data_IF_951686146795
#
_entry.id   IF_951686146795
#
_cell.length_a   1.000
_cell.length_b   1.000
_cell.length_c   1.000
_cell.angle_alpha   90.00
_cell.angle_beta   90.00
_cell.angle_gamma   90.00
#
_symmetry.space_group_name_H-M   'P 1'
#
loop_
_entity.id
_entity.type
_entity.pdbx_description
1 polymer ?
#
# COMPACT_ATOMS: atom_id res chain seq x y z
N UNK A 1 -11.94 -14.01 9.90
CA UNK A 1 -11.78 -14.62 8.12
C UNK A 1 -11.21 -13.98 7.10
N UNK A 2 -11.42 -12.78 6.27
CA UNK A 2 -10.16 -12.10 5.86
C UNK A 2 -9.01 -12.55 5.83
N UNK A 3 -8.42 -11.86 7.14
CA UNK A 3 -7.14 -12.35 8.17
C UNK A 3 -6.37 -13.19 8.12
N UNK A 4 -7.23 -14.35 7.68
CA UNK A 4 -6.76 -15.88 7.99
C UNK A 4 -5.76 -15.41 5.75
N UNK A 5 -7.53 -15.30 5.30
CA UNK A 5 -6.77 -15.27 3.47
C UNK A 5 -5.69 -14.65 3.37
N UNK A 6 -5.75 -13.28 3.70
CA UNK A 6 -4.59 -12.34 3.88
C UNK A 6 -3.20 -12.82 4.55
N UNK A 7 -3.10 -13.55 6.01
CA UNK A 7 -2.04 -14.69 5.91
C UNK A 7 -1.20 -15.50 4.99
N UNK A 8 -2.63 -16.36 4.54
CA UNK A 8 -2.33 -17.88 3.45
C UNK A 8 -1.47 -16.93 1.94
N UNK A 9 -2.26 -15.99 1.46
CA UNK A 9 -1.64 -15.44 0.38
C UNK A 9 -0.33 -14.63 0.86
N UNK A 10 -0.06 -14.10 1.83
CA UNK A 10 1.05 -14.01 2.05
C UNK A 10 2.53 -14.36 2.46
N UNK A 11 1.71 -15.66 3.15
CA UNK A 11 2.68 -17.24 3.18
C UNK A 11 3.34 -17.59 1.73
N UNK A 12 2.65 -18.21 0.68
CA UNK A 12 2.65 -17.96 -0.38
C UNK A 12 3.71 -17.20 -0.86
N UNK A 13 3.36 -15.84 -1.42
CA UNK A 13 4.03 -15.10 -1.52
C UNK A 13 5.52 -14.32 -1.21
N UNK A 14 5.73 -14.23 0.16
CA UNK A 14 6.90 -14.18 0.64
C UNK A 14 7.58 -15.17 1.10
N UNK A 15 8.93 -15.13 1.02
CA UNK A 15 9.55 -16.13 1.62
C UNK A 15 10.87 -16.26 2.65
N UNK A 16 11.30 -14.47 2.41
CA UNK A 16 12.09 -14.01 3.24
C UNK A 16 11.58 -13.82 4.57
N UNK A 17 12.49 -14.27 5.74
CA UNK A 17 11.99 -14.26 7.47
C UNK A 17 11.73 -12.84 7.80
N UNK A 18 13.11 -11.80 6.58
CA UNK A 18 13.10 -10.43 7.36
C UNK A 18 12.30 -9.76 6.04
N UNK A 19 11.30 -9.13 6.99
CA UNK A 19 10.44 -7.88 5.37
C UNK A 19 10.88 -6.31 6.20
N UNK A 20 10.12 -6.06 5.24
CA UNK A 20 9.67 -4.31 4.97
C UNK A 20 8.53 -4.29 5.06
N UNK A 21 7.66 -3.23 5.88
CA UNK A 21 6.35 -3.03 5.30
C UNK A 21 5.95 -1.61 5.50
N UNK A 22 5.69 -1.16 4.48
CA UNK A 22 5.38 0.53 4.24
C UNK A 22 3.96 0.90 5.12
N UNK A 23 4.37 1.24 5.83
CA UNK A 23 3.59 1.10 7.20
C UNK A 23 2.98 2.99 7.15
N UNK A 24 1.50 3.43 6.54
CA UNK A 24 0.98 4.11 7.01
C UNK A 24 0.42 4.97 8.26
N UNK A 25 0.28 3.79 9.32
CA UNK A 25 -0.68 3.34 10.35
C UNK A 25 -2.56 3.74 10.04
N UNK A 26 -2.60 3.19 8.73
CA UNK A 26 -4.05 3.45 8.41
C UNK A 26 -4.60 1.45 8.20
N UNK A 27 -5.73 0.84 8.35
CA UNK A 27 -5.97 -0.45 8.35
C UNK A 27 -5.30 -1.41 7.30
N UNK A 28 -5.15 -0.66 5.62
CA UNK A 28 -4.93 -1.66 5.35
C UNK A 28 -3.41 -1.96 5.39
N UNK A 29 -2.92 -1.00 5.52
CA UNK A 29 -0.99 -1.51 6.15
C UNK A 29 -0.41 -1.40 7.41
N UNK A 30 -1.83 -1.90 8.78
CA UNK A 30 -1.56 -2.35 9.68
C UNK A 30 -1.96 -4.24 9.66
N UNK A 31 -2.78 -4.28 8.78
CA UNK A 31 -3.43 -5.75 8.44
C UNK A 31 -2.10 -6.49 7.42
N UNK A 32 -1.41 -5.98 7.28
CA UNK A 32 -0.32 -6.97 6.44
C UNK A 32 0.51 -6.72 7.27
N UNK A 33 1.12 -5.47 8.31
CA UNK A 33 1.73 -5.44 8.85
C UNK A 33 1.82 -6.89 9.65
N UNK A 34 0.85 -6.97 10.70
CA UNK A 34 -0.15 -8.12 11.48
C UNK A 34 -0.17 -9.59 10.77
N UNK A 35 -0.32 -9.33 9.42
CA UNK A 35 -0.19 -10.85 8.77
C UNK A 35 1.27 -10.86 8.95
N UNK A 36 2.12 -10.20 8.53
CA UNK A 36 3.43 -10.50 8.73
C UNK A 36 4.31 -11.06 9.63
N UNK A 37 3.37 -10.51 11.15
CA UNK A 37 3.63 -10.87 12.57
C UNK A 37 2.87 -12.21 12.87
N UNK A 38 2.09 -12.59 12.23
CA UNK A 38 1.36 -14.02 12.81
C UNK A 38 2.03 -14.80 12.01
N UNK A 39 3.17 -14.59 10.98
CA UNK A 39 4.03 -15.94 9.97
C UNK A 39 5.39 -15.86 10.93
N UNK A 40 5.94 -14.72 12.24
CA UNK A 40 6.57 -15.09 12.93
C UNK A 40 8.05 -14.53 11.82
N UNK A 41 7.34 -13.26 10.91
CA UNK A 41 8.67 -12.66 10.22
C UNK A 41 8.85 -11.63 10.80
N UNK A 42 10.71 -11.04 11.05
CA UNK A 42 10.41 -10.00 11.44
C UNK A 42 10.71 -8.86 10.30
N UNK A 43 9.84 -7.83 10.87
CA UNK A 43 8.58 -6.50 10.51
C UNK A 43 9.93 -5.49 10.63
N UNK A 44 10.58 -4.76 9.48
CA UNK A 44 10.96 -3.21 9.85
C UNK A 44 10.01 -2.58 8.93
N UNK A 45 9.61 -1.58 9.82
CA UNK A 45 8.09 -0.34 9.30
C UNK A 45 8.90 0.68 8.45
N UNK A 46 8.77 0.88 7.64
CA UNK A 46 8.62 2.28 7.03
C UNK A 46 7.96 2.77 6.69
N UNK A 47 7.74 4.59 7.45
CA UNK A 47 6.98 5.11 7.22
C UNK A 47 7.55 6.18 6.73
N UNK A 48 6.98 7.85 5.83
CA UNK A 48 7.71 8.93 6.10
C UNK A 48 6.81 9.98 6.11
N UNK A 49 7.39 11.20 6.05
CA UNK A 49 6.95 12.55 5.51
C UNK A 49 7.55 13.83 5.24
N UNK A 50 7.19 14.51 4.69
CA UNK A 50 7.93 16.18 4.09
C UNK A 50 8.61 16.46 4.85
N UNK A 51 10.08 17.15 4.48
CA UNK A 51 10.68 17.40 5.52
C UNK A 51 9.93 18.93 5.93
N UNK A 52 10.08 19.04 7.33
CA UNK A 52 9.31 19.90 8.48
C UNK A 52 7.50 19.52 8.31
N UNK A 53 7.00 18.69 7.74
CA UNK A 53 5.57 18.23 7.97
C UNK A 53 5.58 16.95 8.16
N UNK A 54 5.89 17.10 9.65
CA UNK A 54 5.42 15.71 10.07
C UNK A 54 3.63 15.08 10.10
N UNK A 55 3.66 13.87 9.87
CA UNK A 55 2.28 13.46 9.48
C UNK A 55 1.28 12.37 10.81
N UNK A 56 0.58 12.83 11.33
CA UNK A 56 -0.28 12.22 11.84
C UNK A 56 -0.35 10.50 11.55
N UNK A 57 -0.10 10.15 10.02
CA UNK A 57 0.62 8.56 9.48
C UNK A 57 1.93 8.32 10.13
N UNK A 58 2.91 9.26 9.94
CA UNK A 58 3.61 8.69 10.54
C UNK A 58 3.66 8.76 11.88
N UNK A 59 3.25 9.17 12.96
CA UNK A 59 2.52 8.94 14.33
C UNK A 59 2.61 7.59 15.02
N UNK A 60 1.19 7.92 13.89
CA UNK A 60 0.41 6.26 14.19
C UNK A 60 1.44 4.99 14.05
N UNK A 61 1.95 5.06 12.67
CA UNK A 61 3.45 3.90 12.16
C UNK A 61 4.41 3.71 13.54
N UNK A 62 4.73 4.64 13.92
CA UNK A 62 5.74 4.50 14.81
C UNK A 62 4.96 4.36 16.64
N UNK A 63 3.63 4.46 16.96
CA UNK A 63 3.27 3.82 18.02
C UNK A 63 2.90 2.41 18.08
N UNK A 64 2.49 2.27 16.44
CA UNK A 64 1.62 0.85 16.77
C UNK A 64 3.11 -0.22 16.78
N UNK A 65 4.12 0.38 16.05
CA UNK A 65 5.03 0.14 15.78
C UNK A 65 5.73 -0.72 17.06
N UNK A 66 5.77 0.51 17.58
CA UNK A 66 6.29 0.42 19.19
C UNK A 66 5.69 -1.03 20.21
N UNK A 67 3.65 -0.49 20.26
CA UNK A 67 3.20 -1.19 20.71
C UNK A 67 3.76 -2.97 20.26
N UNK A 68 3.68 -3.33 18.82
CA UNK A 68 4.17 -4.83 18.66
C UNK A 68 5.83 -5.13 18.46
N UNK A 69 6.52 -3.92 19.34
CA UNK A 69 8.30 -4.36 18.67
C UNK A 69 8.62 -4.87 17.88
N UNK A 70 7.87 -3.86 16.86
CA UNK A 70 8.79 -3.33 15.61
C UNK A 70 9.47 -2.59 15.16
N UNK A 71 10.57 -3.03 14.67
CA UNK A 71 11.42 -1.43 14.42
C UNK A 71 10.75 -0.58 12.84
N UNK A 72 10.99 0.11 13.57
CA UNK A 72 10.25 1.56 12.25
C UNK A 72 11.32 3.09 11.75
N UNK A 73 10.98 2.79 10.90
CA UNK A 73 12.40 3.76 10.43
C UNK A 73 11.25 5.11 9.88
N UNK A 74 11.14 6.45 10.13
CA UNK A 74 11.08 7.63 9.49
C UNK A 74 11.93 8.18 8.56
N UNK A 75 11.29 8.26 7.27
CA UNK A 75 12.07 8.59 6.62
C UNK A 75 11.08 10.35 6.11
N UNK A 76 12.45 11.04 6.44
CA UNK A 76 12.11 12.49 6.18
C UNK A 76 12.49 12.88 4.15
N UNK A 77 11.34 13.39 3.83
CA UNK A 77 11.68 13.12 2.15
C UNK A 77 11.75 14.86 1.70
N UNK A 78 12.45 15.15 1.58
CA UNK A 78 13.09 16.67 1.32
C UNK A 78 12.35 16.78 -0.11
N UNK A 79 11.76 18.19 -0.14
CA UNK A 79 10.85 19.17 -0.64
C UNK A 79 12.12 20.11 -1.88
N UNK A 80 13.14 20.28 -1.45
CA UNK A 80 14.02 21.25 -2.69
C UNK A 80 14.32 21.12 -3.27
N UNK A 81 14.11 19.93 -4.26
CA UNK A 81 14.25 19.63 -5.61
C UNK A 81 13.08 18.86 -5.90
N UNK A 82 12.23 18.95 -5.93
CA UNK A 82 10.76 18.19 -6.21
C UNK A 82 10.60 18.64 -8.12
N UNK A 83 11.13 19.23 -8.77
CA UNK A 83 10.91 19.45 -9.64
C UNK A 83 11.80 18.50 -10.68
N UNK A 84 12.54 18.49 -9.96
CA UNK A 84 14.09 17.39 -11.17
C UNK A 84 13.49 16.12 -10.37
N UNK A 85 12.74 15.87 -9.56
CA UNK A 85 12.44 14.18 -8.73
C UNK A 85 11.06 13.88 -9.72
N UNK A 86 10.31 14.98 -9.88
CA UNK A 86 8.97 14.96 -11.01
C UNK A 86 9.55 14.48 -12.58
N UNK A 87 10.95 15.09 -12.94
CA UNK A 87 11.59 14.77 -14.29
C UNK A 87 12.22 13.34 -14.54
N UNK A 88 12.80 13.08 -12.95
CA UNK A 88 13.16 11.55 -13.16
C UNK A 88 11.66 10.64 -12.91
N UNK A 89 11.14 11.04 -12.13
CA UNK A 89 9.78 9.91 -12.10
C UNK A 89 9.05 9.82 -13.68
N UNK A 90 9.10 11.06 -14.55
CA UNK A 90 8.59 10.93 -15.89
C UNK A 90 9.23 9.99 -16.95
N UNK A 91 10.89 10.22 -16.35
CA UNK A 91 11.73 9.98 -17.55
C UNK A 91 11.79 8.04 -17.20
N UNK A 92 12.51 7.58 -15.56
CA UNK A 92 12.44 6.54 -15.31
C UNK A 92 11.60 5.24 -14.90
N UNK A 93 10.37 5.97 -14.28
CA UNK A 93 9.13 5.15 -13.57
C UNK A 93 8.43 5.61 -14.58
N UNK A 94 8.07 6.09 -16.08
CA UNK A 94 7.37 6.67 -16.89
C UNK A 94 6.02 6.93 -16.25
N UNK A 95 5.95 8.41 -14.71
CA UNK A 95 4.59 8.74 -14.52
C UNK A 95 4.27 9.68 -15.83
N UNK A 96 2.99 9.33 -15.65
CA UNK A 96 2.18 10.62 -16.53
C UNK A 96 0.76 11.20 -15.86
N UNK A 97 0.52 11.08 -14.91
CA UNK A 97 -0.59 11.49 -14.59
C UNK A 97 -0.28 12.38 -12.71
N UNK A 98 -0.91 13.27 -12.37
CA UNK A 98 -0.93 14.00 -11.32
C UNK A 98 -0.63 13.05 -9.96
N UNK A 99 -1.59 12.47 -9.94
CA UNK A 99 -1.65 11.54 -8.88
C UNK A 99 -0.43 10.14 -8.53
N UNK A 100 -0.03 9.98 -10.06
CA UNK A 100 1.06 9.13 -10.46
C UNK A 100 2.79 9.70 -9.58
N UNK A 101 2.67 10.98 -10.13
CA UNK A 101 3.76 11.46 -9.19
C UNK A 101 3.17 11.96 -7.96
N UNK A 102 2.19 12.14 -7.33
CA UNK A 102 1.99 12.40 -5.87
C UNK A 102 2.36 10.78 -5.37
N UNK A 103 1.99 9.50 -5.69
CA UNK A 103 2.11 8.05 -4.86
C UNK A 103 3.52 7.80 -5.04
N UNK A 104 4.25 8.59 -6.03
CA UNK A 104 5.80 8.02 -6.01
C UNK A 104 6.81 8.54 -5.65
N UNK A 105 6.56 10.09 -5.34
CA UNK A 105 7.65 11.00 -5.17
C UNK A 105 8.07 10.55 -3.71
N UNK A 106 7.60 10.23 -2.78
CA UNK A 106 7.98 10.24 -1.40
C UNK A 106 9.06 8.65 -1.75
N UNK A 107 8.81 7.53 -2.56
CA UNK A 107 9.38 6.16 -2.37
C UNK A 107 10.86 6.12 -3.39
N UNK A 108 10.78 7.63 -4.10
CA UNK A 108 12.33 7.96 -4.16
C UNK A 108 13.54 7.63 -2.90
N UNK A 109 13.04 8.46 -2.10
CA UNK A 109 13.71 8.45 -0.75
C UNK A 109 13.84 7.82 0.23
N UNK A 110 12.71 7.01 0.07
CA UNK A 110 11.88 5.71 1.07
C UNK A 110 13.17 4.28 0.54
N UNK A 111 12.78 4.12 -0.76
CA UNK A 111 13.29 2.55 -1.09
C UNK A 111 14.58 2.53 -0.73
N UNK A 112 15.39 3.44 -1.29
CA UNK A 112 16.84 3.82 -1.09
C UNK A 112 17.38 3.34 0.55
N UNK A 113 16.45 3.43 1.96
CA UNK A 113 16.99 2.95 3.68
C UNK A 113 16.33 2.11 3.22
N UNK A 114 15.35 1.04 2.06
CA UNK A 114 15.05 -0.27 2.77
C UNK A 114 16.22 -1.34 2.74
N UNK A 115 16.48 -2.25 3.44
CA UNK A 115 17.54 -3.44 3.31
C UNK A 115 16.95 -4.67 3.10
N UNK A 116 15.43 -4.69 3.41
CA UNK A 116 15.04 -5.64 3.42
C UNK A 116 15.12 -6.49 1.56
N UNK A 117 14.87 -7.30 1.56
CA UNK A 117 14.51 -7.73 0.08
C UNK A 117 13.06 -7.78 -0.47
N UNK A 118 12.43 -8.14 0.14
CA UNK A 118 11.31 -7.96 0.22
C UNK A 118 10.16 -6.74 0.92
N UNK A 119 9.18 -6.15 0.45
CA UNK A 119 8.69 -4.56 1.09
C UNK A 119 7.21 -5.51 0.46
N UNK A 120 6.27 -5.05 1.88
CA UNK A 120 5.01 -5.26 1.86
C UNK A 120 4.30 -4.46 2.05
N UNK A 121 3.14 -3.84 1.48
CA UNK A 121 2.36 -3.28 1.11
C UNK A 121 0.96 -3.60 1.52
N UNK A 122 -0.06 -2.90 2.11
CA UNK A 122 -1.35 -2.37 2.33
C UNK A 122 -2.08 -1.93 0.67
N UNK A 123 -1.39 -1.44 -0.02
CA UNK A 123 -1.98 -1.35 -1.37
C UNK A 123 -2.74 -1.73 -2.09
N UNK A 124 -3.88 -1.22 -2.61
CA UNK A 124 -4.83 -2.05 -3.32
C UNK A 124 -6.36 -1.73 -2.18
N UNK A 125 -5.99 -1.98 -1.40
CA UNK A 125 -7.62 -2.50 -0.32
C UNK A 125 -8.55 -1.40 -0.33
N UNK A 126 -8.47 0.05 -0.54
CA UNK A 126 -9.39 1.11 -0.43
C UNK A 126 -10.10 0.60 -1.82
N UNK A 127 -9.72 0.19 -2.71
CA UNK A 127 -10.73 -0.56 -3.87
C UNK A 127 -11.69 -1.13 -3.79
N UNK A 128 -11.38 -2.18 -2.97
CA UNK A 128 -12.04 -3.54 -2.09
C UNK A 128 -13.86 -2.54 -1.62
N UNK A 129 -13.22 -1.92 -0.75
CA UNK A 129 -14.00 -0.93 0.36
C UNK A 129 -14.62 -0.27 -0.59
N UNK A 130 -14.44 0.31 -1.55
CA UNK A 130 -14.90 1.38 -2.10
C UNK A 130 -15.13 2.79 -1.73
N UNK A 131 -14.38 3.23 -0.98
CA UNK A 131 -14.49 4.52 0.35
C UNK A 131 -14.28 5.73 -0.72
N UNK A 132 -13.80 5.99 -1.91
CA UNK A 132 -13.90 7.03 -2.44
C UNK A 132 -15.03 7.72 -2.29
N UNK A 133 -15.12 9.19 -2.70
CA UNK A 133 -15.75 9.79 -3.32
C UNK A 133 -16.91 9.34 -4.04
N UNK A 134 -16.60 9.01 -5.06
CA UNK A 134 -16.95 8.50 -6.29
C UNK A 134 -17.62 6.83 -5.96
N UNK A 135 -17.06 6.52 -5.01
CA UNK A 135 -17.89 5.20 -4.97
C UNK A 135 -18.60 5.25 -3.75
N UNK A 136 -18.53 5.90 -2.76
CA UNK A 136 -19.45 6.54 -2.05
C UNK A 136 -20.83 7.44 -2.39
N UNK A 137 -20.60 8.04 -3.11
CA UNK A 137 -21.65 8.78 -3.88
C UNK A 137 -22.41 8.04 -4.83
N UNK A 138 -21.78 7.32 -5.78
CA UNK A 138 -22.33 6.74 -7.35
C UNK A 138 -22.54 5.37 -7.15
N UNK A 139 -21.87 4.51 -6.45
CA UNK A 139 -21.82 3.20 -6.37
C UNK A 139 -22.66 2.52 -4.99
N UNK A 140 -22.62 3.11 -4.18
CA UNK A 140 -23.06 2.79 -2.82
C UNK A 140 -24.64 1.95 -2.52
N UNK A 141 -25.37 2.11 -3.42
CA UNK A 141 -26.71 2.44 -3.56
C UNK A 141 -27.02 0.71 -4.58
N UNK A 142 -25.95 0.38 -5.25
CA UNK A 142 -26.37 -1.04 -6.22
C UNK A 142 -25.18 -1.40 -6.08
N UNK A 143 -25.44 -3.01 -6.05
CA UNK A 143 -24.27 -3.81 -5.95
C UNK A 143 -23.41 -3.93 -7.19
N UNK A 144 -24.50 -3.81 -8.53
CA UNK A 144 -23.91 -4.15 -9.87
C UNK A 144 -22.72 -2.82 -10.32
N UNK A 145 -23.60 -1.70 -9.60
CA UNK A 145 -22.35 -0.31 -9.69
C UNK A 145 -21.45 -0.46 -9.15
N UNK A 146 -21.11 -1.37 -7.94
CA UNK A 146 -20.16 -1.12 -6.78
C UNK A 146 -19.09 -2.04 -7.90
N UNK A 147 -19.73 -3.34 -7.86
CA UNK A 147 -19.11 -4.35 -9.06
C UNK A 147 -18.36 -3.84 -10.11
N UNK A 148 -18.85 -2.76 -11.09
CA UNK A 148 -18.21 -1.88 -12.20
C UNK A 148 -17.57 -1.28 -11.52
N UNK A 149 -17.53 -0.64 -10.41
CA UNK A 149 -16.15 0.33 -9.96
C UNK A 149 -15.08 -0.38 -9.68
N UNK A 150 -15.43 -1.64 -9.21
CA UNK A 150 -13.99 -2.54 -8.35
C UNK A 150 -13.20 -3.37 -9.80
N UNK A 151 -14.16 -3.69 -10.73
CA UNK A 151 -13.69 -4.06 -11.87
C UNK A 151 -13.01 -3.07 -12.29
N UNK A 152 -13.12 -1.85 -12.70
CA UNK A 152 -12.55 -0.92 -13.41
C UNK A 152 -11.43 -0.32 -12.75
N UNK A 153 -11.64 -0.10 -10.99
CA UNK A 153 -10.55 0.20 -10.54
C UNK A 153 -9.44 -0.82 -10.30
N UNK A 154 -9.28 -2.39 -11.02
CA UNK A 154 -8.49 -2.51 -10.55
C UNK A 154 -7.84 -3.50 -11.78
N UNK A 155 -8.55 -2.87 -13.00
CA UNK A 155 -7.46 -2.70 -14.32
C UNK A 155 -6.32 -2.46 -13.94
N UNK A 156 -5.11 -2.83 -14.43
CA UNK A 156 -3.81 -2.83 -14.34
C UNK A 156 -3.21 -1.38 -15.04
N UNK A 157 -4.42 -0.91 -15.88
CA UNK A 157 -3.94 0.52 -16.53
C UNK A 157 -4.33 1.75 -15.76
N UNK A 158 -5.46 1.17 -15.26
CA UNK A 158 -6.16 2.33 -14.25
C UNK A 158 -5.55 2.30 -12.97
N UNK A 159 -4.88 1.38 -12.35
CA UNK A 159 -4.21 0.99 -10.84
C UNK A 159 -3.58 1.94 -11.09
N UNK A 160 -3.58 3.56 -10.20
CA UNK A 160 -3.16 4.45 -9.67
C UNK A 160 -1.98 3.79 -8.69
N UNK A 161 -0.67 4.25 -9.26
CA UNK A 161 0.37 3.96 -8.26
C UNK A 161 1.20 2.21 -8.10
N UNK A 162 0.11 1.34 -8.53
CA UNK A 162 0.80 -0.04 -8.33
C UNK A 162 1.94 -0.48 -9.12
N UNK A 163 2.17 0.06 -10.87
CA UNK A 163 2.97 -0.58 -11.66
C UNK A 163 4.29 0.68 -11.15
N UNK A 164 4.18 1.61 -10.76
CA UNK A 164 5.06 2.51 -10.76
C UNK A 164 5.48 2.20 -9.37
N UNK A 165 5.05 2.37 -8.27
CA UNK A 165 5.42 1.50 -6.83
C UNK A 165 6.07 0.05 -7.67
N UNK A 166 5.60 -0.69 -8.48
CA UNK A 166 6.81 -2.01 -8.63
C UNK A 166 7.98 -1.44 -9.39
N UNK A 167 7.90 -0.64 -10.67
CA UNK A 167 9.14 -0.40 -10.66
C UNK A 167 10.27 0.38 -10.13
N UNK A 168 9.46 1.27 -8.88
CA UNK A 168 10.66 1.79 -7.98
C UNK A 168 10.83 0.49 -7.28
N UNK A 169 10.51 -0.49 -6.87
CA UNK A 169 10.97 -1.44 -6.03
C UNK A 169 11.83 -2.05 -7.19
N UNK A 170 11.56 -2.59 -8.29
CA UNK A 170 12.44 -2.93 -9.28
C UNK A 170 13.66 -2.56 -9.26
N UNK A 171 13.56 -1.56 -9.29
CA UNK A 171 14.97 0.14 -9.45
C UNK A 171 16.08 -0.27 -8.06
N UNK A 172 15.32 -1.14 -7.28
CA UNK A 172 15.99 -1.12 -6.08
C UNK A 172 16.26 -2.45 -5.61
N UNK A 173 15.76 -3.45 -6.66
CA UNK A 173 16.39 -4.92 -6.60
C UNK A 173 15.53 -5.50 -5.35
N UNK A 174 13.99 -5.23 -5.14
CA UNK A 174 13.31 -4.93 -3.90
C UNK A 174 11.88 -6.20 -4.84
N UNK A 175 11.57 -6.71 -4.29
CA UNK A 175 9.99 -7.59 -4.17
C UNK A 175 8.82 -6.70 -4.29
N UNK A 176 8.08 -6.06 -4.85
CA UNK A 176 6.97 -5.57 -4.08
C UNK A 176 5.86 -6.67 -3.70
N UNK A 177 5.18 -6.68 -2.93
CA UNK A 177 4.64 -7.68 -2.20
C UNK A 177 3.08 -6.71 -1.83
N UNK A 178 1.85 -7.28 -2.65
CA UNK A 178 0.50 -6.83 -1.88
C UNK A 178 -0.56 -7.69 -1.74
N UNK A 179 -0.79 -9.01 -0.54
CA UNK A 179 -1.67 -9.52 -0.72
C UNK A 179 -3.02 -9.28 -0.92
N UNK A 180 -3.37 -7.90 -1.33
CA UNK A 180 -4.60 -7.50 -1.64
C UNK A 180 -5.13 -7.37 -2.88
N UNK A 181 -3.79 -8.07 -3.76
CA UNK A 181 -3.76 -8.18 -5.17
C UNK A 181 -4.37 -9.91 -5.66
N UNK A 182 -4.23 -10.84 -4.51
CA UNK A 182 -4.40 -11.74 -5.01
C UNK A 182 -5.80 -12.34 -5.38
N UNK A 183 -6.10 -13.44 -5.87
CA UNK A 183 -7.93 -13.53 -6.74
C UNK A 183 -8.53 -14.23 -5.33
N UNK A 184 -7.87 -15.16 -4.21
CA UNK A 184 -8.70 -15.31 -2.94
C UNK A 184 -9.27 -13.96 -2.26
N UNK A 185 -8.14 -13.12 -2.12
CA UNK A 185 -8.93 -11.89 -1.47
C UNK A 185 -9.43 -10.98 -2.21
N UNK A 186 -9.68 -11.14 -3.60
CA UNK A 186 -10.19 -10.66 -4.52
C UNK A 186 -11.99 -11.38 -4.16
N UNK A 187 -11.94 -12.59 -4.42
CA UNK A 187 -13.36 -13.32 -4.21
C UNK A 187 -13.95 -13.39 -2.85
N UNK A 188 -13.42 -12.92 -1.94
CA UNK A 188 -13.62 -12.59 -0.28
C UNK A 188 -14.89 -11.23 -0.83
N UNK A 189 -13.67 -9.96 -1.16
CA UNK A 189 -14.42 -9.04 -1.32
C UNK A 189 -15.62 -8.96 -2.23
N UNK A 190 -14.98 -9.52 -3.22
CA UNK A 190 -16.85 -9.75 -4.42
C UNK A 190 -18.39 -10.21 -4.31
N UNK A 191 -18.02 -11.19 -3.03
CA UNK A 191 -19.34 -11.69 -2.33
C UNK A 191 -19.61 -10.45 -1.85
N UNK A 192 -19.22 -9.20 -1.89
CA UNK A 192 -19.85 -8.53 -0.38
C UNK A 192 -20.69 -6.94 -1.16
N UNK A 193 -21.64 -6.14 -0.54
CA UNK A 193 -21.88 -5.02 -1.17
C UNK A 193 -21.42 -4.07 -0.45
N UNK A 194 -21.42 -2.73 -0.82
CA UNK A 194 -21.41 -1.63 -0.35
C UNK A 194 -21.46 -1.36 1.31
N UNK A 195 -22.70 -1.46 1.21
CA UNK A 195 -23.40 -1.47 2.56
C UNK A 195 -22.51 -2.77 4.14
N UNK A 196 -22.36 -3.71 3.13
CA UNK A 196 -21.62 -5.00 4.33
C UNK A 196 -20.31 -4.56 4.33
N UNK A 197 -19.89 -3.69 3.49
CA UNK A 197 -18.15 -3.36 3.90
C UNK A 197 -17.85 -2.03 4.87
N UNK A 198 -18.96 -1.05 4.41
CA UNK A 198 -18.80 0.20 5.32
C UNK A 198 -19.66 0.73 6.16
N UNK A 199 -20.39 -0.31 7.10
CA UNK A 199 -21.49 -0.37 7.89
C UNK A 199 -20.71 0.21 9.50
N UNK A 200 -21.01 1.14 10.27
CA UNK A 200 -20.33 1.52 11.35
C UNK A 200 -19.92 0.42 12.66
#
# INVERSE_FOLDING_TARGET
MIDKIICDELAKSSQESNVAVLLSGGVDSISIALAAHRLNKKITAYTFHLKDQPTYDAQKANEISNIMGWTCKTIEVPTDNVINDFIRLRREIQCVKKTHYECCFPFLYVYPQIKEKEVLSGWAADGYYGVSKKANIHYKHTKEKFDEFREDYFKLDHRAGYLWHKRIADMHDKTFITPYLTEPVKQFFWSKDWYELNQP
#
